data_IF_874077650346
#
_entry.id   IF_874077650346
#
_cell.length_a   1.000
_cell.length_b   1.000
_cell.length_c   1.000
_cell.angle_alpha   90.00
_cell.angle_beta   90.00
_cell.angle_gamma   90.00
#
_symmetry.space_group_name_H-M   'P 1'
#
loop_
_entity.id
_entity.type
_entity.pdbx_description
1 polymer ?
#
# COMPACT_ATOMS: atom_id res chain seq x y z
N UNK A 1 13.42 -21.12 -68.95
CA UNK A 1 13.88 -21.25 -67.36
C UNK A 1 14.09 -19.85 -67.25
N UNK A 2 14.62 -18.71 -66.43
CA UNK A 2 14.22 -18.99 -64.80
C UNK A 2 14.13 -17.64 -64.60
N UNK A 3 13.38 -17.23 -63.71
CA UNK A 3 12.59 -16.05 -63.69
C UNK A 3 13.64 -15.70 -62.42
N UNK A 4 14.71 -14.53 -62.36
CA UNK A 4 15.10 -14.26 -60.83
C UNK A 4 14.96 -13.11 -60.81
N UNK A 5 14.16 -12.17 -60.07
CA UNK A 5 14.68 -11.19 -58.51
C UNK A 5 13.19 -10.76 -58.54
N UNK A 6 12.90 -11.09 -56.55
CA UNK A 6 11.76 -10.54 -55.82
C UNK A 6 12.31 -11.24 -54.63
N UNK A 7 13.75 -11.04 -53.60
CA UNK A 7 13.34 -11.35 -52.75
C UNK A 7 14.75 -10.51 -52.02
N UNK A 8 14.68 -9.11 -51.99
CA UNK A 8 15.39 -8.43 -51.07
C UNK A 8 14.31 -7.72 -50.42
N UNK A 9 14.56 -7.40 -48.95
CA UNK A 9 13.43 -6.15 -47.96
C UNK A 9 12.88 -6.98 -46.95
N UNK A 10 13.32 -8.03 -46.33
CA UNK A 10 12.57 -8.64 -45.56
C UNK A 10 13.52 -9.44 -44.09
N UNK A 11 14.81 -9.46 -44.21
CA UNK A 11 16.16 -9.56 -43.36
C UNK A 11 15.91 -8.72 -42.49
N UNK A 12 15.72 -7.34 -42.40
CA UNK A 12 16.45 -5.89 -41.84
C UNK A 12 14.85 -6.01 -40.42
N UNK A 13 13.89 -6.73 -40.41
CA UNK A 13 12.94 -6.32 -39.63
C UNK A 13 12.66 -7.25 -38.69
N UNK A 14 13.55 -8.80 -38.72
CA UNK A 14 13.12 -9.66 -37.54
C UNK A 14 14.22 -9.40 -36.54
N UNK A 15 15.45 -8.63 -37.18
CA UNK A 15 16.47 -8.64 -36.02
C UNK A 15 16.31 -7.32 -35.13
N UNK A 16 15.48 -6.51 -35.69
CA UNK A 16 14.84 -5.43 -34.71
C UNK A 16 13.99 -6.26 -33.47
N UNK A 17 13.17 -6.52 -34.50
CA UNK A 17 11.61 -7.30 -33.15
C UNK A 17 12.30 -8.30 -32.56
N UNK A 18 13.50 -8.98 -32.88
CA UNK A 18 14.64 -9.69 -31.86
C UNK A 18 14.78 -8.65 -30.64
N UNK A 19 15.78 -8.20 -31.04
CA UNK A 19 16.16 -7.00 -30.10
C UNK A 19 15.36 -6.25 -29.31
N UNK A 20 14.12 -6.06 -29.74
CA UNK A 20 13.37 -5.24 -28.99
C UNK A 20 12.21 -6.36 -28.27
N UNK A 21 12.26 -7.58 -28.34
CA UNK A 21 11.76 -8.57 -27.78
C UNK A 21 12.50 -9.01 -26.33
N UNK A 22 13.99 -8.82 -26.51
CA UNK A 22 15.20 -9.42 -25.69
C UNK A 22 15.10 -7.77 -25.07
N UNK A 23 15.11 -6.88 -25.06
CA UNK A 23 15.39 -5.71 -24.73
C UNK A 23 14.20 -5.47 -23.59
N UNK A 24 12.64 -5.73 -23.89
CA UNK A 24 11.61 -5.99 -23.32
C UNK A 24 11.49 -6.76 -22.01
N UNK A 25 12.05 -8.31 -22.66
CA UNK A 25 12.13 -9.74 -21.64
C UNK A 25 13.43 -9.19 -20.93
N UNK A 26 14.30 -8.45 -21.13
CA UNK A 26 15.68 -8.00 -19.89
C UNK A 26 15.41 -7.33 -18.91
N UNK A 27 14.67 -6.07 -19.69
CA UNK A 27 13.99 -4.92 -18.99
C UNK A 27 12.89 -5.53 -17.61
N UNK A 28 11.99 -6.88 -18.27
CA UNK A 28 11.09 -7.16 -17.04
C UNK A 28 11.67 -8.20 -16.20
N UNK A 29 12.87 -9.03 -17.00
CA UNK A 29 13.79 -9.55 -16.04
C UNK A 29 14.66 -8.90 -14.69
N UNK A 30 15.32 -7.46 -15.51
CA UNK A 30 15.92 -6.59 -14.27
C UNK A 30 14.94 -6.21 -13.36
N UNK A 31 13.48 -5.87 -14.01
CA UNK A 31 12.39 -5.37 -13.06
C UNK A 31 12.29 -6.72 -11.76
N UNK A 32 12.07 -7.79 -12.58
CA UNK A 32 11.79 -8.99 -11.83
C UNK A 32 13.22 -9.10 -11.12
N UNK A 33 14.46 -8.96 -11.08
CA UNK A 33 15.56 -8.70 -10.02
C UNK A 33 15.98 -7.81 -9.42
N UNK A 34 15.39 -6.44 -9.72
CA UNK A 34 15.05 -5.33 -8.73
C UNK A 34 13.81 -6.21 -7.53
N UNK A 35 12.97 -7.09 -8.38
CA UNK A 35 11.83 -7.09 -7.37
C UNK A 35 12.41 -7.91 -6.27
N UNK A 36 13.45 -9.22 -6.55
CA UNK A 36 14.37 -9.83 -5.84
C UNK A 36 15.30 -9.86 -4.94
N UNK A 37 16.33 -8.93 -5.55
CA UNK A 37 17.16 -8.22 -4.74
C UNK A 37 16.79 -6.96 -3.72
N UNK A 38 16.37 -7.41 -2.59
CA UNK A 38 15.95 -6.56 -1.46
C UNK A 38 15.85 -7.23 -0.42
N UNK A 39 17.23 -7.83 0.46
CA UNK A 39 17.07 -7.79 2.49
C UNK A 39 16.72 -6.44 3.14
N UNK A 40 16.40 -5.44 2.00
CA UNK A 40 16.23 -4.12 2.47
C UNK A 40 14.60 -4.00 2.91
N UNK A 41 13.77 -5.09 2.31
CA UNK A 41 12.60 -4.66 2.75
C UNK A 41 12.21 -5.05 4.11
N UNK A 42 12.90 -6.35 4.64
CA UNK A 42 12.60 -6.68 6.07
C UNK A 42 12.84 -5.44 6.83
N UNK A 43 14.30 -4.93 6.74
CA UNK A 43 15.29 -4.55 7.74
C UNK A 43 14.49 -3.19 7.58
N UNK A 44 14.03 -2.45 6.27
CA UNK A 44 13.42 -1.06 6.39
C UNK A 44 12.07 -1.22 6.84
N UNK A 45 11.04 -2.63 7.00
CA UNK A 45 10.06 -2.89 7.99
C UNK A 45 10.00 -2.96 9.45
N UNK A 46 11.36 -3.36 9.41
CA UNK A 46 11.79 -3.58 10.69
C UNK A 46 11.81 -2.12 11.94
N UNK A 47 12.46 -1.13 10.32
CA UNK A 47 12.74 0.58 11.23
C UNK A 47 11.04 1.07 11.07
N UNK A 48 10.43 1.07 9.92
CA UNK A 48 9.02 1.07 10.62
C UNK A 48 8.12 0.59 11.42
N UNK A 49 8.69 -1.19 12.08
CA UNK A 49 7.87 -0.81 13.12
C UNK A 49 8.72 -0.37 14.93
N UNK A 50 10.12 0.09 14.47
CA UNK A 50 11.14 1.07 15.43
C UNK A 50 10.07 2.05 15.14
N UNK A 51 9.93 2.65 13.84
CA UNK A 51 9.12 4.28 13.98
C UNK A 51 7.77 4.32 14.79
N UNK A 52 6.60 3.21 14.16
CA UNK A 52 5.50 3.47 14.95
C UNK A 52 5.27 3.32 16.39
N UNK A 53 6.61 2.27 16.76
CA UNK A 53 6.59 2.17 18.55
C UNK A 53 7.40 3.84 18.95
N UNK A 54 7.68 4.18 18.08
CA UNK A 54 7.96 5.60 18.65
C UNK A 54 7.36 7.04 18.69
N UNK A 55 6.71 6.80 17.75
CA UNK A 55 5.58 7.87 17.42
C UNK A 55 4.10 8.53 18.26
N UNK A 56 4.14 6.58 19.16
CA UNK A 56 3.17 7.07 19.95
C UNK A 56 2.18 6.47 18.96
N UNK A 57 1.26 5.18 19.92
CA UNK A 57 0.00 4.46 18.11
C UNK A 57 -1.73 5.79 18.77
N UNK A 58 -1.33 6.03 19.40
CA UNK A 58 -2.79 6.87 19.50
C UNK A 58 -2.71 7.99 18.70
N UNK A 59 -1.56 9.12 18.83
CA UNK A 59 -1.71 10.31 18.01
C UNK A 59 -1.13 10.15 16.56
N UNK A 60 -0.81 9.07 16.35
CA UNK A 60 -0.41 8.53 14.71
C UNK A 60 -1.78 7.88 14.25
N UNK A 61 -2.43 7.14 15.17
CA UNK A 61 -3.53 6.36 14.54
C UNK A 61 -5.06 7.44 14.46
N UNK A 62 -4.88 8.65 15.39
CA UNK A 62 -5.97 9.26 15.75
C UNK A 62 -5.58 10.37 14.07
N UNK A 63 -4.49 10.69 14.11
CA UNK A 63 -4.65 12.03 13.03
C UNK A 63 -4.41 11.10 11.38
N UNK A 64 -3.94 9.49 11.21
CA UNK A 64 -4.35 9.35 10.05
C UNK A 64 -5.75 9.16 9.97
N UNK A 65 -6.34 9.04 10.66
CA UNK A 65 -7.90 8.66 10.78
C UNK A 65 -8.74 9.65 10.08
N UNK A 66 -7.72 10.77 10.91
CA UNK A 66 -8.67 12.66 10.96
C UNK A 66 -8.51 12.56 9.24
N UNK A 67 -6.87 12.50 8.92
CA UNK A 67 -7.04 12.96 7.38
C UNK A 67 -7.64 12.20 6.75
N UNK A 68 -7.93 11.10 6.76
CA UNK A 68 -8.77 10.26 6.04
C UNK A 68 -10.16 10.60 5.97
N UNK A 69 -10.56 11.25 6.71
CA UNK A 69 -12.23 11.62 7.20
C UNK A 69 -12.28 12.91 6.28
N UNK A 70 -10.86 13.68 6.01
CA UNK A 70 -10.94 15.11 5.58
C UNK A 70 -10.72 15.30 4.14
N UNK A 71 -9.82 14.07 3.90
CA UNK A 71 -9.58 14.13 2.90
C UNK A 71 -10.05 13.68 1.73
N UNK A 72 -10.45 12.32 2.08
CA UNK A 72 -11.83 11.85 1.61
C UNK A 72 -12.81 11.76 2.13
N UNK A 73 -13.93 12.96 2.24
CA UNK A 73 -15.17 13.20 2.53
C UNK A 73 -16.13 11.47 2.45
N UNK A 74 -16.24 11.17 1.38
CA UNK A 74 -16.94 9.88 1.19
C UNK A 74 -16.95 8.65 1.93
N UNK A 75 -15.86 8.50 2.84
CA UNK A 75 -15.53 7.13 3.54
C UNK A 75 -16.42 7.47 4.68
N UNK A 76 -16.63 8.74 5.30
CA UNK A 76 -17.39 9.12 6.74
C UNK A 76 -18.56 8.00 6.88
N UNK A 77 -19.15 7.46 5.20
CA UNK A 77 -20.19 6.88 5.32
C UNK A 77 -20.11 5.48 5.94
N UNK A 78 -18.92 4.67 6.43
CA UNK A 78 -18.32 3.89 6.56
C UNK A 78 -18.29 3.55 8.58
N UNK A 79 -18.25 5.01 8.76
CA UNK A 79 -17.74 5.32 10.76
C UNK A 79 -19.79 5.88 10.92
N UNK A 80 -20.50 5.43 10.32
CA UNK A 80 -21.80 5.89 11.37
C UNK A 80 -21.69 5.67 12.95
N UNK A 81 -21.04 5.00 13.71
CA UNK A 81 -20.65 4.95 14.87
C UNK A 81 -19.93 5.95 15.49
N UNK A 82 -19.13 6.32 14.90
CA UNK A 82 -18.53 7.45 15.27
C UNK A 82 -19.29 8.79 15.96
N UNK A 83 -20.15 8.87 15.22
CA UNK A 83 -21.50 10.18 16.18
C UNK A 83 -21.25 11.50 15.31
N UNK A 84 -20.87 12.67 15.42
CA UNK A 84 -20.73 14.10 14.82
C UNK A 84 -19.18 14.07 13.88
N UNK A 85 -19.66 14.00 12.64
CA UNK A 85 -18.12 13.96 11.87
C UNK A 85 -18.41 15.24 10.56
N UNK A 86 -19.65 16.09 10.96
CA UNK A 86 -20.06 17.07 9.99
C UNK A 86 -19.24 18.29 9.63
N UNK A 87 -18.29 18.54 10.93
CA UNK A 87 -17.40 19.72 10.32
C UNK A 87 -16.16 19.13 10.93
N UNK A 88 -14.44 19.58 10.26
CA UNK A 88 -12.89 19.56 10.57
C UNK A 88 -12.97 19.27 12.00
N UNK A 89 -13.22 20.34 12.48
CA UNK A 89 -12.93 20.29 14.16
C UNK A 89 -14.42 19.35 15.13
N UNK A 90 -15.28 19.19 14.41
CA UNK A 90 -15.84 18.15 15.13
C UNK A 90 -14.99 16.69 15.14
N UNK A 91 -14.93 16.08 13.08
CA UNK A 91 -13.78 15.30 13.18
C UNK A 91 -12.31 15.47 14.18
N UNK A 92 -11.70 16.20 14.23
CA UNK A 92 -10.27 16.23 15.07
C UNK A 92 -10.79 16.21 16.79
N UNK A 93 -11.52 16.87 17.25
CA UNK A 93 -12.04 16.42 18.64
C UNK A 93 -12.93 15.87 19.02
N UNK A 94 -13.14 14.85 18.34
CA UNK A 94 -13.87 13.15 18.51
C UNK A 94 -12.68 12.45 19.34
N UNK A 95 -13.27 11.93 20.35
CA UNK A 95 -12.84 11.04 21.04
C UNK A 95 -13.20 9.61 20.80
N UNK A 96 -13.90 9.27 19.87
CA UNK A 96 -14.73 8.03 19.40
C UNK A 96 -13.71 7.66 18.05
N UNK A 97 -13.21 8.74 17.01
CA UNK A 97 -12.23 9.21 16.24
C UNK A 97 -10.91 8.63 16.59
N UNK A 98 -10.97 8.79 17.83
CA UNK A 98 -9.25 8.99 18.27
C UNK A 98 -8.91 7.56 18.71
N UNK A 99 -10.17 6.84 19.39
CA UNK A 99 -9.91 5.45 19.73
C UNK A 99 -10.09 4.67 18.61
N UNK A 100 -11.41 4.84 17.40
CA UNK A 100 -11.03 4.10 16.53
C UNK A 100 -9.80 4.05 15.80
N UNK A 101 -8.84 5.01 15.39
CA UNK A 101 -7.82 5.20 15.04
C UNK A 101 -6.69 4.79 15.63
N UNK A 102 -6.83 4.24 16.64
CA UNK A 102 -5.82 3.74 17.86
C UNK A 102 -5.92 2.22 17.27
N UNK A 103 -7.22 1.68 17.25
CA UNK A 103 -7.31 0.30 17.00
C UNK A 103 -6.89 0.14 15.99
N UNK A 104 -7.00 0.73 14.54
CA UNK A 104 -6.62 0.60 13.45
C UNK A 104 -5.10 0.26 13.18
N UNK A 105 -4.69 1.16 14.13
CA UNK A 105 -3.21 1.14 13.86
C UNK A 105 -2.47 0.05 14.44
N UNK A 106 -2.81 -0.29 15.47
CA UNK A 106 -2.87 -1.40 16.85
C UNK A 106 -2.89 -2.30 15.48
N UNK A 107 -4.28 -3.02 14.91
CA UNK A 107 -4.30 -3.67 13.78
C UNK A 107 -2.69 -3.72 12.87
N UNK A 108 -2.57 -2.74 12.43
CA UNK A 108 -1.22 -2.64 11.35
C UNK A 108 -0.16 -2.80 12.16
N UNK A 109 -0.21 -2.31 13.37
CA UNK A 109 1.08 -2.67 13.87
C UNK A 109 1.39 -4.63 14.10
N UNK A 110 0.09 -4.83 14.13
CA UNK A 110 0.34 -6.28 14.40
C UNK A 110 0.70 -7.18 13.50
N UNK A 111 -0.40 -6.57 12.17
CA UNK A 111 -0.08 -7.17 10.87
C UNK A 111 1.56 -6.49 10.40
N UNK A 112 2.20 -6.11 11.10
CA UNK A 112 3.66 -5.72 10.68
C UNK A 112 4.82 -6.55 11.24
N UNK A 113 3.95 -7.16 12.50
CA UNK A 113 5.27 -8.47 13.36
C UNK A 113 4.65 -9.21 12.25
N UNK A 114 3.68 -9.59 11.68
CA UNK A 114 3.17 -10.78 11.00
C UNK A 114 3.65 -10.66 9.39
N UNK A 115 4.67 -10.24 8.97
CA UNK A 115 4.23 -9.91 7.60
C UNK A 115 5.08 -11.15 6.00
N UNK A 116 5.06 -12.39 7.26
CA UNK A 116 5.13 -13.16 6.85
C UNK A 116 4.21 -14.36 6.40
N UNK A 117 3.30 -14.11 7.30
CA UNK A 117 1.75 -15.12 7.41
C UNK A 117 0.99 -13.98 7.15
N UNK A 118 0.87 -13.45 6.08
CA UNK A 118 -0.44 -12.96 4.98
C UNK A 118 -1.53 -13.44 5.14
N UNK A 119 -1.46 -14.93 5.88
CA UNK A 119 -3.45 -15.16 5.96
C UNK A 119 -3.96 -14.91 7.09
N UNK A 120 -2.85 -14.50 8.02
CA UNK A 120 -3.73 -13.64 9.81
C UNK A 120 -4.17 -12.26 9.02
N UNK A 121 -3.43 -11.66 7.90
CA UNK A 121 -4.21 -10.05 7.74
C UNK A 121 -5.15 -10.49 7.13
N UNK A 122 -5.32 -11.19 6.26
CA UNK A 122 -6.89 -11.72 5.28
C UNK A 122 -7.85 -11.91 6.33
N UNK A 123 -7.83 -12.69 7.18
CA UNK A 123 -8.84 -12.90 8.51
C UNK A 123 -8.80 -11.52 8.95
N UNK A 124 -8.19 -10.26 9.64
CA UNK A 124 -8.60 -9.19 10.10
C UNK A 124 -9.63 -8.46 9.01
N UNK A 125 -9.02 -8.66 7.85
CA UNK A 125 -9.64 -7.71 6.56
C UNK A 125 -11.33 -8.46 6.34
N UNK A 126 -11.20 -9.43 6.26
CA UNK A 126 -12.52 -9.66 6.11
C UNK A 126 -12.97 -9.56 6.71
N UNK A 127 -13.05 -9.64 8.39
CA UNK A 127 -13.92 -9.06 9.56
C UNK A 127 -14.13 -7.89 9.21
N UNK A 128 -13.26 -7.16 8.75
CA UNK A 128 -13.47 -5.17 8.24
C UNK A 128 -14.73 -5.55 7.30
N UNK A 129 -14.72 -6.60 6.25
CA UNK A 129 -15.72 -6.99 5.08
C UNK A 129 -16.55 -7.05 4.87
N UNK A 130 -17.04 -8.37 5.72
CA UNK A 130 -17.63 -9.18 6.41
C UNK A 130 -19.15 -8.67 6.86
N UNK A 131 -18.26 -7.98 8.10
CA UNK A 131 -19.14 -7.47 9.32
C UNK A 131 -18.83 -6.04 9.38
N UNK A 132 -18.34 -5.32 8.92
CA UNK A 132 -18.64 -3.53 8.60
C UNK A 132 -18.80 -3.10 7.49
N UNK A 133 -18.69 -4.14 6.33
CA UNK A 133 -19.47 -3.88 4.80
C UNK A 133 -18.34 -2.67 4.35
N UNK A 134 -17.25 -2.38 4.70
CA UNK A 134 -16.14 -1.05 4.38
C UNK A 134 -15.81 -2.18 2.59
N UNK A 135 -15.61 -1.25 2.45
CA UNK A 135 -14.81 -0.94 0.99
C UNK A 135 -13.53 -1.73 0.79
N UNK A 136 -13.30 -2.50 0.52
CA UNK A 136 -11.77 -2.93 0.21
C UNK A 136 -10.98 -1.66 -0.54
N UNK A 137 -11.20 -0.74 -0.62
CA UNK A 137 -10.77 0.24 -2.05
C UNK A 137 -10.24 1.55 -0.45
N UNK A 138 -11.01 1.42 0.41
CA UNK A 138 -10.50 2.12 1.48
C UNK A 138 -8.86 1.76 1.76
N UNK A 139 -8.80 0.56 1.99
CA UNK A 139 -7.09 0.12 2.58
C UNK A 139 -6.49 1.21 2.46
N UNK A 140 -5.96 1.01 0.85
CA UNK A 140 -5.25 2.20 -0.33
C UNK A 140 -5.59 3.52 0.10
N UNK A 141 -6.16 4.10 0.56
CA UNK A 141 -6.55 5.45 1.25
C UNK A 141 -5.70 5.61 2.50
N UNK A 142 -6.55 4.90 3.38
CA UNK A 142 -6.21 4.72 4.94
C UNK A 142 -4.16 4.78 4.49
N UNK A 143 -3.72 3.31 3.87
CA UNK A 143 -2.34 3.86 3.86
C UNK A 143 -1.38 4.69 3.14
N UNK A 144 -1.97 6.06 2.41
CA UNK A 144 -1.91 6.76 1.61
C UNK A 144 -1.75 7.87 3.21
N UNK A 145 -3.19 7.87 3.80
CA UNK A 145 -2.80 8.74 4.43
C UNK A 145 -1.51 8.31 5.74
N UNK A 146 -1.74 7.51 6.78
CA UNK A 146 -1.17 6.92 7.23
C UNK A 146 0.63 7.44 6.87
N UNK A 147 0.85 6.73 5.89
CA UNK A 147 2.46 7.26 5.03
C UNK A 147 2.88 8.71 5.75
N UNK A 148 1.92 9.71 5.19
CA UNK A 148 1.37 11.27 4.78
C UNK A 148 1.92 11.81 5.88
N UNK A 149 1.32 10.73 7.24
CA UNK A 149 1.57 11.34 8.95
C UNK A 149 2.71 10.92 9.02
N UNK A 150 3.53 9.76 8.73
CA UNK A 150 4.59 9.21 9.17
C UNK A 150 5.62 10.08 8.69
N UNK A 151 5.07 10.98 7.43
CA UNK A 151 6.62 11.47 6.63
C UNK A 151 6.45 13.05 7.17
N UNK A 152 5.76 13.55 8.28
CA UNK A 152 5.15 14.59 8.45
C UNK A 152 5.80 14.67 10.15
N UNK A 153 5.88 13.90 10.83
CA UNK A 153 6.28 13.49 11.76
C UNK A 153 7.41 13.35 12.49
N UNK A 154 8.19 12.42 11.08
CA UNK A 154 9.39 12.42 11.53
C UNK A 154 10.37 12.86 10.34
N UNK A 155 10.39 13.36 9.14
CA UNK A 155 10.33 14.35 8.30
C UNK A 155 11.76 13.44 8.03
N UNK A 156 13.06 14.18 8.35
CA UNK A 156 14.41 13.46 8.02
C UNK A 156 14.74 11.86 8.08
N UNK A 157 13.93 11.49 9.56
CA UNK A 157 13.95 10.26 9.82
C UNK A 157 13.08 9.17 8.88
N UNK A 158 12.42 9.81 8.05
CA UNK A 158 11.86 8.96 7.06
C UNK A 158 11.77 9.48 5.61
N UNK A 159 13.28 8.81 5.06
CA UNK A 159 13.48 9.17 3.74
C UNK A 159 13.23 8.80 2.93
N UNK A 160 12.84 8.28 1.68
CA UNK A 160 12.52 8.73 0.02
C UNK A 160 12.18 6.33 0.35
N UNK A 161 13.38 6.45 0.88
CA UNK A 161 13.75 4.72 0.38
C UNK A 161 12.73 4.32 1.47
N UNK A 162 12.89 4.45 2.98
CA UNK A 162 11.84 4.01 3.69
C UNK A 162 10.48 4.12 3.48
N UNK A 163 9.68 5.28 2.95
CA UNK A 163 8.57 5.45 2.56
C UNK A 163 8.19 4.57 1.34
N UNK A 164 9.30 4.24 0.56
CA UNK A 164 9.11 3.55 -0.77
C UNK A 164 8.54 1.99 -0.14
N UNK A 165 9.33 1.44 0.86
CA UNK A 165 9.43 0.45 1.58
C UNK A 165 8.21 -0.03 2.19
N UNK A 166 8.01 1.25 2.65
CA UNK A 166 6.74 1.12 3.74
C UNK A 166 5.18 0.74 2.20
N UNK A 167 5.14 1.65 1.49
CA UNK A 167 4.22 1.85 0.63
C UNK A 167 3.96 0.89 -0.24
N UNK A 168 5.37 -0.19 -0.55
CA UNK A 168 5.57 -1.80 -0.84
C UNK A 168 4.97 -2.75 -0.09
N UNK A 169 5.48 -2.54 1.07
CA UNK A 169 4.59 -3.26 2.38
C UNK A 169 3.44 -3.40 2.42
N UNK A 170 2.43 -2.45 2.70
CA UNK A 170 1.55 -1.84 2.43
C UNK A 170 0.58 -2.39 1.37
N UNK A 171 1.24 -2.35 -0.13
CA UNK A 171 0.56 -2.89 -1.40
C UNK A 171 0.51 -4.22 -1.23
N UNK A 172 1.48 -4.77 -1.01
CA UNK A 172 1.30 -6.06 -0.85
C UNK A 172 0.27 -7.00 0.40
N UNK A 173 0.10 -6.19 1.32
CA UNK A 173 -1.18 -6.07 2.18
C UNK A 173 -2.21 -6.02 1.48
N UNK A 174 -2.75 -4.97 0.96
CA UNK A 174 -3.36 -4.25 0.49
C UNK A 174 -4.14 -5.35 -0.90
N UNK A 175 -3.14 -5.85 -1.48
CA UNK A 175 -3.51 -6.87 -2.70
C UNK A 175 -3.83 -8.22 -2.35
N UNK A 176 -3.36 -8.61 -1.30
CA UNK A 176 -3.73 -10.01 -0.23
C UNK A 176 -5.23 -9.96 -0.25
N UNK A 177 -5.33 -9.10 0.86
CA UNK A 177 -6.85 -8.38 1.69
C UNK A 177 -7.51 -8.57 -0.07
N UNK A 178 -7.31 -7.53 -1.13
CA UNK A 178 -7.94 -7.63 -2.11
C UNK A 178 -8.35 -8.68 -3.05
N UNK A 179 -7.68 -9.91 -3.32
CA UNK A 179 -7.91 -10.97 -3.59
C UNK A 179 -8.40 -12.01 -2.64
N UNK A 180 -8.62 -11.77 -1.35
CA UNK A 180 -9.18 -12.95 -0.30
C UNK A 180 -10.75 -12.24 -0.51
N UNK A 181 -11.13 -11.10 -0.70
CA UNK A 181 -12.17 -10.57 -0.54
C UNK A 181 -13.03 -11.02 -1.76
N UNK A 182 -12.35 -11.18 -3.09
CA UNK A 182 -13.17 -11.52 -4.39
C UNK A 182 -13.01 -12.92 -5.17
N UNK A 183 -12.73 -13.58 -3.56
CA UNK A 183 -12.94 -15.08 -4.04
C UNK A 183 -14.38 -15.41 -2.69
#
# INVERSE_FOLDING_TARGET
MSAKSGRLQLRDGLSVLFNARDCVRKRTLEAQHRHKQHPSAEKEAKKMNVLLNKSGIEEVGKESLVRLLIVYPWTQKYFDDLGDLSSVEAIQKNPKVAAHGEKILKSVEEAMKHLDNLNHQVEQSQYYTKELHIDPSIFPLYTKTLTDVMADQFKGEFPSEVRASFEKTFSAMNDAVSKAVSE
#
